data_IF_087526751638
#
_entry.id   IF_087526751638
#
_cell.length_a   1.000
_cell.length_b   1.000
_cell.length_c   1.000
_cell.angle_alpha   90.00
_cell.angle_beta   90.00
_cell.angle_gamma   90.00
#
_symmetry.space_group_name_H-M   'P 1'
#
loop_
_entity.id
_entity.type
_entity.pdbx_description
1 polymer ?
#
# COMPACT_ATOMS: atom_id res chain seq x y z
N UNK A 1 12.35 2.52 19.07
CA UNK A 1 11.18 1.88 18.76
C UNK A 1 11.54 0.30 18.92
N UNK A 2 10.20 -0.29 19.97
CA UNK A 2 10.39 -2.00 20.46
C UNK A 2 10.47 -2.58 19.75
N UNK A 3 9.39 -2.80 18.62
CA UNK A 3 8.35 -3.42 18.18
C UNK A 3 8.81 -2.71 16.65
N UNK A 4 9.87 -2.67 16.07
CA UNK A 4 10.37 -2.37 14.45
C UNK A 4 11.49 -3.26 14.44
N UNK A 5 11.24 -4.10 13.30
CA UNK A 5 12.78 -5.13 12.49
C UNK A 5 12.88 -4.19 11.10
N UNK A 6 13.82 -3.83 10.65
CA UNK A 6 14.04 -3.45 9.62
C UNK A 6 14.62 -4.14 8.80
N UNK A 7 14.32 -4.28 7.51
CA UNK A 7 15.11 -5.65 7.00
C UNK A 7 16.10 -4.68 5.79
N UNK A 8 17.14 -5.08 5.66
CA UNK A 8 17.56 -4.41 4.33
C UNK A 8 18.39 -5.08 4.11
N UNK A 9 18.90 -5.48 2.28
CA UNK A 9 19.62 -6.23 1.94
C UNK A 9 20.52 -5.78 0.96
N UNK A 10 21.89 -6.34 0.98
CA UNK A 10 23.04 -5.62 0.02
C UNK A 10 23.11 -6.41 -1.76
N UNK A 11 21.72 -7.27 -1.27
CA UNK A 11 21.60 -7.38 -2.87
C UNK A 11 20.32 -7.04 -3.54
N UNK A 12 20.78 -6.66 -5.15
CA UNK A 12 19.94 -5.89 -5.77
C UNK A 12 18.78 -6.78 -5.74
N UNK A 13 17.76 -5.87 -5.34
CA UNK A 13 15.45 -5.90 -5.03
C UNK A 13 15.26 -5.60 -6.71
N UNK A 14 14.65 -6.67 -6.86
CA UNK A 14 14.09 -5.98 -8.39
C UNK A 14 12.21 -5.75 -8.08
N UNK A 15 12.05 -4.49 -8.46
CA UNK A 15 10.45 -3.65 -7.98
C UNK A 15 9.65 -5.12 -7.90
N UNK A 16 9.45 -6.30 -8.52
CA UNK A 16 8.55 -7.41 -8.65
C UNK A 16 8.61 -8.00 -7.46
N UNK A 17 10.02 -8.30 -6.58
CA UNK A 17 10.32 -9.57 -5.62
C UNK A 17 9.74 -7.85 -4.73
N UNK A 18 9.83 -7.09 -4.40
CA UNK A 18 9.49 -6.13 -3.28
C UNK A 18 7.46 -5.71 -3.07
N UNK A 19 6.87 -6.23 -4.41
CA UNK A 19 5.58 -6.08 -4.67
C UNK A 19 4.75 -7.23 -4.09
N UNK A 20 5.79 -8.43 -4.57
CA UNK A 20 5.27 -9.90 -3.90
C UNK A 20 5.78 -9.98 -2.74
N UNK A 21 6.97 -9.43 -1.72
CA UNK A 21 6.86 -9.44 -0.43
C UNK A 21 5.72 -8.75 -0.12
N UNK A 22 5.03 -7.58 -0.46
CA UNK A 22 4.34 -6.89 0.30
C UNK A 22 2.47 -7.38 -0.32
N UNK A 23 3.07 -8.39 -1.31
CA UNK A 23 1.69 -9.04 -1.19
C UNK A 23 1.44 -10.57 -0.34
N UNK A 24 2.72 -10.63 0.70
CA UNK A 24 2.39 -11.80 1.96
C UNK A 24 2.34 -11.01 3.17
N UNK A 25 2.05 -9.68 3.05
CA UNK A 25 2.08 -9.42 4.55
C UNK A 25 0.69 -9.41 5.23
N UNK A 26 0.38 -9.60 6.79
CA UNK A 26 -0.59 -10.15 7.09
C UNK A 26 -1.84 -8.51 7.30
N UNK A 27 -1.51 -7.18 6.85
CA UNK A 27 -1.95 -6.40 6.58
C UNK A 27 -1.23 -5.13 6.02
N UNK A 28 -1.49 -3.74 5.38
CA UNK A 28 -0.84 -3.61 4.12
C UNK A 28 -0.93 -1.43 4.67
N UNK A 29 0.01 -1.00 5.08
CA UNK A 29 -0.04 0.44 4.83
C UNK A 29 0.64 0.84 3.53
N UNK A 30 -0.15 1.77 3.11
CA UNK A 30 0.22 2.10 1.44
C UNK A 30 0.38 3.66 1.69
N UNK A 31 1.14 3.98 0.87
CA UNK A 31 1.04 5.48 -0.06
C UNK A 31 0.51 6.07 -1.16
N UNK A 32 0.46 6.91 -1.46
CA UNK A 32 -0.48 7.47 -2.82
C UNK A 32 0.36 7.05 -3.99
N UNK A 33 0.47 6.23 -4.17
CA UNK A 33 2.00 5.19 -4.78
C UNK A 33 1.17 4.36 -5.69
N UNK A 34 1.06 4.02 -6.71
CA UNK A 34 0.71 3.26 -7.81
C UNK A 34 1.35 1.60 -7.46
N UNK A 35 2.49 1.40 -7.19
CA UNK A 35 3.72 0.27 -6.58
C UNK A 35 2.73 -0.14 -5.02
N UNK A 36 2.41 0.77 -4.07
CA UNK A 36 2.22 -0.10 -3.05
C UNK A 36 0.83 0.00 -2.76
N UNK A 37 0.01 0.53 -3.66
CA UNK A 37 -1.40 -0.11 -4.17
C UNK A 37 -1.54 -1.44 -4.97
N UNK A 38 -0.75 -1.71 -5.84
CA UNK A 38 -0.48 -2.85 -6.35
C UNK A 38 -0.49 -3.86 -5.11
N UNK A 39 0.63 -3.65 -4.99
CA UNK A 39 1.14 -4.70 -3.54
C UNK A 39 0.31 -4.57 -2.36
N UNK A 40 -0.66 -4.07 -1.90
CA UNK A 40 -2.14 -4.79 -0.56
C UNK A 40 -3.08 -5.48 -1.97
N UNK A 41 -2.99 -4.92 -3.31
CA UNK A 41 -4.25 -5.34 -4.13
C UNK A 41 -4.22 -6.72 -4.22
N UNK A 42 -2.38 -7.16 -4.33
CA UNK A 42 -2.41 -8.50 -4.86
C UNK A 42 -2.53 -9.58 -3.52
N UNK A 43 -2.56 -8.90 -2.04
CA UNK A 43 -2.33 -9.45 -1.11
C UNK A 43 -3.76 -10.24 -0.96
N UNK A 44 -3.85 -11.59 -0.97
CA UNK A 44 -4.95 -12.36 -0.65
C UNK A 44 -5.06 -12.86 0.40
N UNK A 45 -4.52 -12.20 1.42
CA UNK A 45 -5.45 -12.27 2.99
C UNK A 45 -6.21 -12.24 2.70
N UNK A 46 -7.93 -13.01 3.24
CA UNK A 46 -9.13 -12.19 3.59
C UNK A 46 -9.05 -11.57 4.52
N UNK A 47 -8.15 -11.41 5.42
CA UNK A 47 -8.55 -11.00 7.11
C UNK A 47 -7.62 -9.58 7.12
N UNK A 48 -6.84 -9.45 6.14
CA UNK A 48 -6.02 -7.90 5.69
C UNK A 48 -6.66 -6.93 6.28
N UNK A 49 -6.04 -6.16 6.96
CA UNK A 49 -6.53 -4.55 6.92
C UNK A 49 -5.12 -4.03 5.84
N UNK A 50 -5.99 -2.92 5.07
CA UNK A 50 -5.15 -2.10 4.37
C UNK A 50 -5.54 -0.55 4.71
N UNK A 51 -4.85 0.41 4.80
CA UNK A 51 -4.74 1.08 5.25
C UNK A 51 -4.29 2.25 4.26
N UNK A 52 -4.81 3.46 3.90
CA UNK A 52 -4.71 4.11 2.58
C UNK A 52 -4.22 5.71 2.94
N UNK A 53 -4.32 6.34 2.36
CA UNK A 53 -4.04 7.87 2.43
C UNK A 53 -5.96 8.63 2.28
N UNK A 54 -6.25 9.53 2.99
CA UNK A 54 -7.79 9.79 2.61
C UNK A 54 -7.61 10.90 1.44
N UNK A 55 -6.84 11.40 1.09
CA UNK A 55 -6.62 12.45 -0.13
C UNK A 55 -5.57 11.95 -0.68
N UNK A 56 -5.31 11.41 -2.43
CA UNK A 56 -4.62 10.91 -3.02
C UNK A 56 -4.03 12.13 -3.67
N UNK A 57 -4.91 13.22 -4.36
CA UNK A 57 -3.63 14.49 -4.78
C UNK A 57 -3.94 15.64 -3.78
N UNK A 58 -2.95 16.60 -3.84
CA UNK A 58 -3.23 17.63 -3.26
C UNK A 58 -4.08 18.54 -3.98
N UNK A 59 -4.06 18.62 -5.33
CA UNK A 59 -4.98 19.51 -5.89
C UNK A 59 -6.41 18.96 -5.89
N UNK A 60 -7.16 20.29 -5.49
CA UNK A 60 -8.52 19.28 -5.27
C UNK A 60 -9.33 19.37 -6.81
N UNK A 61 -8.77 19.11 -8.03
CA UNK A 61 -9.71 19.13 -9.50
C UNK A 61 -9.50 17.53 -9.11
N UNK A 62 -8.53 17.69 -9.26
CA UNK A 62 -7.79 15.58 -9.10
C UNK A 62 -8.38 14.84 -8.10
N UNK A 63 -8.16 15.49 -7.18
CA UNK A 63 -8.85 14.68 -5.56
C UNK A 63 -10.02 14.42 -6.35
N UNK A 64 -11.21 15.56 -6.75
CA UNK A 64 -12.80 15.17 -7.11
C UNK A 64 -12.95 13.71 -7.66
N UNK A 65 -12.27 13.79 -8.41
CA UNK A 65 -11.88 12.92 -9.86
C UNK A 65 -11.55 11.45 -9.12
N UNK A 66 -10.86 11.73 -7.67
CA UNK A 66 -10.04 10.16 -7.44
C UNK A 66 -10.49 9.37 -6.34
N UNK A 67 -11.57 9.49 -5.97
CA UNK A 67 -12.61 9.03 -5.23
C UNK A 67 -12.63 7.33 -5.14
N UNK A 68 -12.64 6.87 -6.23
CA UNK A 68 -12.55 5.57 -6.64
C UNK A 68 -11.06 4.64 -6.79
N UNK A 69 -10.08 5.39 -6.36
CA UNK A 69 -8.72 5.14 -6.72
C UNK A 69 -8.58 3.71 -5.58
N UNK A 70 -8.91 4.07 -4.44
CA UNK A 70 -8.91 3.29 -3.37
C UNK A 70 -10.47 2.38 -2.92
N UNK A 71 -9.85 1.43 -2.89
CA UNK A 71 -11.35 0.50 -2.47
C UNK A 71 -12.17 0.97 -1.44
N UNK A 72 -13.26 0.70 -1.14
CA UNK A 72 -13.95 1.04 -0.22
C UNK A 72 -14.18 -0.12 1.27
N UNK A 73 -13.59 -1.03 0.74
CA UNK A 73 -12.84 -2.32 1.91
C UNK A 73 -11.63 -1.38 2.21
N UNK A 74 -11.06 -0.31 2.21
CA UNK A 74 -9.85 0.00 3.02
C UNK A 74 -9.77 1.07 4.09
N UNK A 75 -9.43 1.02 4.65
CA UNK A 75 -9.25 2.06 5.83
C UNK A 75 -8.61 3.31 5.38
N UNK A 76 -9.11 4.12 5.19
CA UNK A 76 -8.84 5.81 4.70
C UNK A 76 -8.11 6.72 5.80
N UNK A 77 -7.56 7.09 5.93
CA UNK A 77 -6.85 7.92 6.82
C UNK A 77 -6.58 9.27 6.53
#
# INVERSE_FOLDING_TARGET
>A
MKNVVFINSNEVRTPNEDIYLMSLCKNNIIANSSFSWWGSWLNNNADKVVIAPKEWFLDKTLLSYSQDIVPDSYLKI
#
